data_IF_764661057492
#
_entry.id   IF_764661057492
#
_cell.length_a   1.000
_cell.length_b   1.000
_cell.length_c   1.000
_cell.angle_alpha   90.00
_cell.angle_beta   90.00
_cell.angle_gamma   90.00
#
_symmetry.space_group_name_H-M   'P 1'
#
loop_
_entity.id
_entity.type
_entity.pdbx_description
1 polymer ?
#
# COMPACT_ATOMS: atom_id res chain seq x y z
N UNK A 1 -35.23 -23.50 -84.92
CA UNK A 1 -33.56 -22.92 -85.41
C UNK A 1 -33.85 -22.39 -83.67
N UNK A 2 -32.37 -23.25 -83.57
CA UNK A 2 -31.62 -23.64 -83.80
C UNK A 2 -31.41 -25.12 -82.20
N UNK A 3 -31.54 -26.30 -81.70
CA UNK A 3 -30.82 -27.30 -81.21
C UNK A 3 -29.66 -26.77 -80.86
N UNK A 4 -29.22 -27.59 -79.52
CA UNK A 4 -29.63 -28.85 -78.70
C UNK A 4 -29.12 -29.26 -77.67
N UNK A 5 -29.10 -30.79 -76.90
CA UNK A 5 -29.70 -31.67 -76.87
C UNK A 5 -29.43 -32.88 -75.48
N UNK A 6 -30.39 -33.74 -75.43
CA UNK A 6 -30.02 -34.75 -74.21
C UNK A 6 -30.00 -34.48 -72.81
N UNK A 7 -30.62 -35.00 -71.80
CA UNK A 7 -31.23 -36.81 -71.43
C UNK A 7 -30.13 -36.77 -70.65
N UNK A 8 -30.41 -37.93 -69.63
CA UNK A 8 -31.02 -38.76 -68.95
C UNK A 8 -31.19 -39.06 -67.37
N UNK A 9 -31.79 -39.43 -66.22
CA UNK A 9 -33.06 -40.37 -66.17
C UNK A 9 -33.25 -41.46 -65.27
N UNK A 10 -34.15 -41.41 -64.29
CA UNK A 10 -34.87 -42.56 -63.60
C UNK A 10 -33.61 -42.57 -62.34
N UNK A 11 -33.97 -43.64 -61.29
CA UNK A 11 -35.54 -44.29 -60.86
C UNK A 11 -35.75 -44.95 -59.50
N UNK A 12 -36.68 -44.82 -59.21
CA UNK A 12 -37.45 -45.84 -58.06
C UNK A 12 -36.94 -45.55 -56.40
N UNK A 13 -38.09 -45.03 -55.64
CA UNK A 13 -38.23 -45.77 -54.49
C UNK A 13 -38.03 -47.35 -53.73
N UNK A 14 -37.82 -46.93 -52.57
CA UNK A 14 -37.75 -48.49 -51.28
C UNK A 14 -37.80 -48.36 -50.27
N UNK A 15 -38.84 -48.17 -49.44
CA UNK A 15 -38.65 -49.39 -48.27
C UNK A 15 -38.07 -49.52 -47.25
N UNK A 16 -37.82 -49.61 -45.79
CA UNK A 16 -38.56 -49.23 -44.53
C UNK A 16 -37.33 -49.78 -43.17
N UNK A 17 -38.04 -48.96 -42.19
CA UNK A 17 -37.96 -49.46 -40.77
C UNK A 17 -37.01 -50.22 -39.81
N UNK A 18 -36.58 -50.04 -38.83
CA UNK A 18 -36.05 -50.81 -37.92
C UNK A 18 -34.22 -50.66 -37.95
N UNK A 19 -33.59 -50.34 -36.70
CA UNK A 19 -34.23 -50.18 -35.03
C UNK A 19 -32.97 -49.84 -33.84
N UNK A 20 -33.28 -49.92 -32.73
CA UNK A 20 -32.73 -49.67 -31.61
C UNK A 20 -30.91 -48.77 -31.64
N UNK A 21 -30.75 -48.18 -30.59
CA UNK A 21 -29.80 -47.98 -29.94
C UNK A 21 -28.52 -48.20 -29.80
N UNK A 22 -27.38 -47.34 -29.45
CA UNK A 22 -26.01 -48.15 -28.31
C UNK A 22 -25.61 -46.62 -27.86
N UNK A 23 -25.76 -46.79 -26.62
CA UNK A 23 -25.07 -46.22 -24.75
C UNK A 23 -25.21 -44.96 -24.82
N UNK A 24 -25.70 -44.50 -23.67
CA UNK A 24 -24.60 -43.15 -23.22
C UNK A 24 -23.84 -43.57 -22.49
N UNK A 25 -22.74 -42.84 -23.16
CA UNK A 25 -21.12 -42.45 -22.84
C UNK A 25 -21.45 -41.69 -21.82
N UNK A 26 -21.90 -42.37 -20.50
CA UNK A 26 -21.38 -41.36 -19.06
C UNK A 26 -19.86 -40.66 -19.04
N UNK A 27 -19.87 -39.61 -19.15
CA UNK A 27 -18.58 -39.18 -19.21
C UNK A 27 -17.67 -38.91 -17.79
N UNK A 28 -16.92 -39.77 -17.74
CA UNK A 28 -16.32 -40.16 -16.55
C UNK A 28 -15.53 -38.54 -16.47
N UNK A 29 -15.61 -38.62 -14.81
CA UNK A 29 -14.82 -37.14 -14.66
C UNK A 29 -13.40 -37.62 -15.22
N UNK A 30 -12.97 -36.52 -15.61
CA UNK A 30 -11.11 -36.60 -15.56
C UNK A 30 -10.83 -36.34 -14.35
N UNK A 31 -9.79 -36.62 -13.67
CA UNK A 31 -8.81 -36.60 -12.48
C UNK A 31 -8.90 -35.01 -11.93
N UNK A 32 -9.89 -34.94 -10.96
CA UNK A 32 -9.37 -33.65 -10.17
C UNK A 32 -7.84 -33.23 -9.82
N UNK A 33 -7.73 -32.10 -10.32
CA UNK A 33 -6.53 -31.92 -9.85
C UNK A 33 -6.28 -31.44 -9.05
N UNK A 34 -6.12 -32.75 -7.67
CA UNK A 34 -6.04 -32.97 -6.52
C UNK A 34 -4.42 -32.33 -5.76
N UNK A 35 -4.28 -31.40 -6.79
CA UNK A 35 -2.92 -30.50 -6.20
C UNK A 35 -3.22 -29.87 -5.19
N UNK A 36 -3.10 -30.21 -3.96
CA UNK A 36 -2.69 -29.22 -2.77
C UNK A 36 -1.62 -28.56 -3.34
N UNK A 37 -1.44 -27.00 -3.53
CA UNK A 37 -0.58 -26.23 -4.02
C UNK A 37 0.74 -25.99 -2.50
N UNK A 38 1.57 -27.06 -3.10
CA UNK A 38 2.52 -26.54 -1.85
C UNK A 38 3.23 -25.59 -2.00
N UNK A 39 3.20 -24.95 -0.49
CA UNK A 39 3.18 -23.32 -0.02
C UNK A 39 4.54 -23.06 -0.65
N UNK A 40 5.60 -21.81 -0.75
CA UNK A 40 6.45 -21.49 -1.10
C UNK A 40 7.77 -21.97 -0.17
N UNK A 41 8.62 -22.98 -0.56
CA UNK A 41 9.94 -22.64 0.23
C UNK A 41 11.23 -21.71 -0.05
N UNK A 42 11.57 -21.54 1.19
CA UNK A 42 12.19 -19.79 1.13
C UNK A 42 13.33 -20.47 2.21
N UNK A 43 13.72 -19.09 2.12
CA UNK A 43 15.23 -19.23 3.51
C UNK A 43 14.74 -18.97 4.78
N UNK A 44 15.51 -19.35 5.75
CA UNK A 44 15.29 -18.65 7.41
C UNK A 44 15.57 -17.73 7.53
N UNK A 45 15.38 -16.64 7.94
CA UNK A 45 15.54 -15.60 8.27
C UNK A 45 16.98 -15.57 8.53
N UNK A 46 17.32 -14.03 8.65
CA UNK A 46 18.60 -13.82 8.88
C UNK A 46 18.47 -12.93 10.11
N UNK A 47 19.31 -12.79 11.47
CA UNK A 47 18.67 -12.25 12.39
C UNK A 47 19.23 -10.73 12.25
N UNK A 48 18.13 -9.78 12.69
CA UNK A 48 18.12 -8.24 12.57
C UNK A 48 18.08 -7.65 14.15
N UNK A 49 18.51 -6.82 14.64
CA UNK A 49 18.78 -5.91 15.59
C UNK A 49 18.87 -6.70 17.25
N UNK A 50 18.24 -6.06 18.11
CA UNK A 50 18.11 -6.44 19.37
C UNK A 50 16.87 -7.42 19.26
N UNK A 51 18.18 -8.65 20.27
CA UNK A 51 17.01 -9.63 20.93
C UNK A 51 16.57 -9.19 22.32
N UNK A 52 15.13 -9.61 22.61
CA UNK A 52 14.66 -9.93 24.10
C UNK A 52 14.78 -10.96 24.76
N UNK A 53 15.29 -11.21 26.19
CA UNK A 53 15.08 -12.32 26.51
C UNK A 53 13.97 -12.24 28.28
N UNK A 54 13.09 -13.53 28.49
CA UNK A 54 12.93 -13.78 29.23
C UNK A 54 12.71 -14.78 30.08
N UNK A 55 12.74 -15.46 31.21
CA UNK A 55 12.80 -16.39 31.92
C UNK A 55 11.11 -16.25 32.26
N UNK A 56 10.26 -17.02 31.59
CA UNK A 56 8.58 -17.33 31.98
C UNK A 56 8.44 -19.11 32.34
N UNK A 57 7.75 -18.84 33.43
CA UNK A 57 7.39 -20.33 33.83
C UNK A 57 5.28 -20.39 34.22
N UNK A 58 5.30 -21.64 34.95
CA UNK A 58 3.79 -21.84 34.88
C UNK A 58 2.82 -21.09 35.47
N UNK A 59 3.41 -19.74 35.81
CA UNK A 59 2.38 -18.48 36.23
C UNK A 59 2.01 -18.16 34.96
N UNK A 60 2.63 -18.49 33.49
CA UNK A 60 2.78 -17.47 32.51
C UNK A 60 3.44 -16.08 32.34
N UNK A 61 3.45 -15.67 31.23
CA UNK A 61 4.07 -14.59 31.10
C UNK A 61 4.10 -13.79 29.93
N UNK A 62 4.52 -11.98 29.36
CA UNK A 62 4.25 -11.94 28.62
C UNK A 62 5.87 -10.91 27.88
N UNK A 63 6.31 -11.64 26.98
CA UNK A 63 7.91 -11.40 26.14
C UNK A 63 7.03 -10.64 24.67
N UNK A 64 8.17 -9.44 24.36
CA UNK A 64 7.94 -8.42 23.15
C UNK A 64 9.13 -8.09 22.52
N UNK A 65 8.99 -7.33 21.10
CA UNK A 65 10.47 -6.99 20.63
C UNK A 65 10.65 -5.71 21.28
N UNK A 66 11.84 -5.33 21.25
CA UNK A 66 11.93 -4.32 21.39
C UNK A 66 11.37 -2.64 21.43
N UNK A 67 10.82 -3.04 19.94
CA UNK A 67 10.17 -1.64 19.38
C UNK A 67 8.60 -1.85 19.66
N UNK A 68 7.95 -2.86 20.48
CA UNK A 68 6.67 -3.80 20.30
C UNK A 68 5.65 -3.92 19.38
N UNK A 69 6.35 -4.28 18.19
CA UNK A 69 6.07 -4.57 16.48
C UNK A 69 5.41 -5.76 16.80
N UNK A 70 5.63 -6.74 17.65
CA UNK A 70 5.55 -8.52 17.73
C UNK A 70 5.40 -8.53 19.52
N UNK A 71 4.61 -8.70 20.13
CA UNK A 71 4.14 -9.37 21.33
C UNK A 71 3.42 -10.58 21.54
N UNK A 72 4.13 -11.92 22.48
CA UNK A 72 3.33 -12.77 23.30
C UNK A 72 3.14 -13.07 24.50
N UNK A 73 1.81 -14.05 24.52
CA UNK A 73 1.54 -13.64 25.53
C UNK A 73 1.38 -15.22 25.65
N UNK A 74 2.09 -15.92 27.00
CA UNK A 74 2.12 -17.38 27.54
C UNK A 74 1.22 -17.49 28.46
N UNK A 75 0.14 -18.03 28.62
CA UNK A 75 -1.12 -18.20 29.64
C UNK A 75 -0.49 -19.05 30.71
N UNK A 76 -1.02 -18.70 32.23
CA UNK A 76 -1.04 -19.42 33.41
C UNK A 76 -1.24 -21.09 32.87
N UNK A 77 -0.26 -22.32 33.21
CA UNK A 77 -0.72 -23.69 32.98
C UNK A 77 -0.37 -23.71 31.54
N UNK A 78 0.39 -23.05 30.66
CA UNK A 78 1.07 -23.09 29.32
C UNK A 78 2.20 -24.10 29.27
N UNK A 79 2.55 -23.97 30.25
CA UNK A 79 4.06 -24.63 30.56
C UNK A 79 4.29 -25.28 31.93
N UNK A 80 4.99 -26.32 32.37
CA UNK A 80 5.05 -27.46 33.32
C UNK A 80 6.63 -26.87 34.09
N UNK A 81 7.51 -26.03 33.81
CA UNK A 81 8.53 -25.45 34.39
C UNK A 81 8.79 -24.09 33.72
N UNK A 82 9.69 -23.61 34.54
CA UNK A 82 10.49 -22.61 33.60
C UNK A 82 11.23 -22.73 32.71
N UNK A 83 11.01 -21.73 31.87
CA UNK A 83 12.05 -21.78 30.76
C UNK A 83 12.29 -20.60 30.18
N UNK A 84 13.49 -20.01 29.50
CA UNK A 84 13.63 -19.25 28.75
C UNK A 84 13.08 -19.20 27.03
N UNK A 85 12.26 -18.06 27.06
CA UNK A 85 12.50 -17.41 25.98
C UNK A 85 13.08 -16.31 25.47
N UNK A 86 12.91 -16.05 23.57
CA UNK A 86 13.56 -14.80 23.01
C UNK A 86 12.67 -14.64 21.92
N UNK A 87 12.66 -13.34 21.71
CA UNK A 87 12.06 -12.61 20.16
C UNK A 87 13.20 -11.41 19.93
N UNK A 88 13.50 -12.27 18.59
CA UNK A 88 14.61 -11.20 17.59
C UNK A 88 13.68 -10.93 16.18
N UNK A 89 14.46 -9.27 15.81
CA UNK A 89 13.72 -9.44 14.54
C UNK A 89 14.53 -10.74 13.25
N UNK A 90 14.25 -10.58 12.10
CA UNK A 90 14.89 -11.50 11.39
C UNK A 90 14.14 -10.96 9.96
N UNK A 91 15.30 -11.32 8.76
CA UNK A 91 15.06 -10.76 7.06
C UNK A 91 13.77 -11.60 7.19
N UNK A 92 12.44 -10.58 6.26
CA UNK A 92 11.10 -11.51 6.38
C UNK A 92 11.40 -11.97 4.34
N UNK A 93 10.99 -13.04 4.45
CA UNK A 93 11.48 -14.49 3.51
C UNK A 93 9.90 -14.73 3.07
N UNK A 94 8.83 -14.35 3.97
CA UNK A 94 7.01 -14.88 3.79
C UNK A 94 6.80 -14.41 2.42
N UNK A 95 5.77 -15.12 1.71
CA UNK A 95 5.73 -14.49 0.52
C UNK A 95 4.16 -13.04 0.77
N UNK A 96 4.56 -12.30 0.03
CA UNK A 96 3.75 -11.00 0.24
C UNK A 96 3.78 -10.77 1.65
N UNK A 97 5.01 -10.54 2.15
CA UNK A 97 5.36 -10.44 3.01
C UNK A 97 5.30 -9.12 3.86
N UNK A 98 5.10 -8.10 5.01
CA UNK A 98 4.82 -6.80 5.48
C UNK A 98 5.85 -6.52 6.67
N UNK A 99 6.46 -5.62 6.42
CA UNK A 99 7.41 -5.52 7.35
C UNK A 99 8.40 -6.19 7.72
N UNK A 100 9.12 -6.13 8.76
CA UNK A 100 9.86 -6.83 9.28
C UNK A 100 9.04 -8.59 9.95
N UNK A 101 9.76 -9.47 10.43
CA UNK A 101 9.43 -11.14 10.49
C UNK A 101 10.46 -10.80 11.94
N UNK A 102 9.66 -12.12 12.77
CA UNK A 102 10.19 -11.97 14.00
C UNK A 102 11.16 -13.67 14.61
N UNK A 103 11.86 -14.03 15.04
CA UNK A 103 12.37 -15.49 15.74
C UNK A 103 11.91 -15.30 17.28
N UNK A 104 11.17 -16.44 17.36
CA UNK A 104 10.66 -16.35 19.12
C UNK A 104 11.41 -17.86 18.83
N UNK A 105 11.59 -17.96 20.17
CA UNK A 105 13.05 -18.93 21.01
C UNK A 105 12.69 -19.67 22.37
N UNK A 106 12.63 -20.62 22.25
CA UNK A 106 12.81 -21.92 21.50
C UNK A 106 11.97 -22.31 20.85
N UNK A 107 12.38 -22.82 19.43
CA UNK A 107 12.22 -24.02 18.82
C UNK A 107 11.21 -24.97 19.03
N UNK A 108 10.27 -26.05 18.67
CA UNK A 108 10.01 -26.80 19.46
C UNK A 108 9.76 -27.01 20.82
N UNK A 109 9.51 -25.88 21.59
CA UNK A 109 8.75 -25.64 22.95
C UNK A 109 6.85 -26.36 22.20
N UNK A 110 6.20 -27.35 23.09
CA UNK A 110 5.31 -27.22 22.99
C UNK A 110 4.26 -27.22 24.27
N UNK A 111 3.41 -25.89 23.90
CA UNK A 111 2.63 -25.48 25.20
C UNK A 111 1.49 -26.44 25.35
N UNK A 112 0.74 -26.37 26.93
CA UNK A 112 -0.27 -26.85 27.22
C UNK A 112 -1.31 -26.39 26.98
N UNK A 113 -1.29 -24.90 26.85
CA UNK A 113 -2.70 -24.05 26.41
C UNK A 113 -1.59 -23.05 25.19
N UNK A 114 -2.72 -22.81 24.60
CA UNK A 114 -1.84 -21.70 23.13
C UNK A 114 -1.35 -20.38 23.98
N UNK A 115 -0.36 -20.03 23.28
CA UNK A 115 0.22 -18.69 23.37
C UNK A 115 -0.29 -17.63 22.37
N UNK A 116 -0.71 -16.63 22.54
CA UNK A 116 -1.36 -15.81 21.64
C UNK A 116 0.08 -14.72 20.86
N UNK A 117 -0.22 -14.95 19.81
CA UNK A 117 0.93 -13.56 19.33
C UNK A 117 0.13 -12.42 18.52
N UNK A 118 0.69 -11.57 18.89
CA UNK A 118 0.19 -10.31 17.97
C UNK A 118 1.04 -9.60 17.54
N UNK A 119 0.80 -9.31 16.30
CA UNK A 119 1.17 -7.99 15.51
C UNK A 119 0.66 -6.43 15.90
N UNK A 120 1.49 -5.36 15.95
CA UNK A 120 1.35 -4.67 15.81
C UNK A 120 1.14 -4.09 13.88
N UNK A 121 0.16 -3.23 12.97
CA UNK A 121 0.31 -2.80 12.09
C UNK A 121 0.38 -1.10 11.95
N UNK A 122 0.81 -0.71 11.01
CA UNK A 122 1.19 0.70 11.01
C UNK A 122 0.76 1.03 8.93
N UNK A 123 0.80 2.11 8.63
CA UNK A 123 0.43 2.93 7.26
C UNK A 123 0.89 2.28 6.60
N UNK A 124 2.49 1.94 6.27
CA UNK A 124 3.28 1.32 5.46
C UNK A 124 2.85 -0.56 5.76
N UNK A 125 2.34 -1.09 6.53
CA UNK A 125 1.60 -2.32 6.03
C UNK A 125 0.65 -2.25 5.19
N UNK A 126 -0.17 -1.49 5.31
CA UNK A 126 -1.43 -1.10 4.60
C UNK A 126 -1.07 -0.26 3.23
N UNK A 127 -0.11 -0.18 2.93
CA UNK A 127 0.11 0.75 1.48
C UNK A 127 0.04 -0.88 0.19
N UNK A 128 -1.06 -0.46 -0.26
CA UNK A 128 -1.93 -1.35 -1.70
C UNK A 128 -2.89 -2.39 -0.74
N UNK A 129 -3.05 -2.27 0.65
CA UNK A 129 -4.19 -3.34 1.06
C UNK A 129 -5.28 -2.77 2.02
N UNK A 130 -5.69 -3.81 2.66
CA UNK A 130 -6.49 -3.53 3.88
C UNK A 130 -6.24 -3.76 5.25
N UNK A 131 -6.63 -3.85 6.16
CA UNK A 131 -6.67 -4.46 7.12
C UNK A 131 -6.88 -5.78 7.27
N UNK A 132 -8.28 -6.07 7.19
CA UNK A 132 -9.15 -7.44 6.73
C UNK A 132 -8.25 -8.38 5.61
N UNK A 133 -7.07 -7.49 4.95
CA UNK A 133 -6.54 -8.87 4.31
C UNK A 133 -4.95 -8.88 4.39
N UNK A 134 -5.04 -8.63 6.05
CA UNK A 134 -3.53 -8.93 6.62
C UNK A 134 -3.34 -10.20 6.87
N UNK A 135 -2.68 -10.64 7.23
CA UNK A 135 -2.25 -12.08 7.71
C UNK A 135 -1.19 -11.96 8.49
N UNK A 136 -1.06 -13.42 9.36
CA UNK A 136 -0.18 -13.83 10.13
C UNK A 136 0.22 -14.84 9.66
N UNK A 137 1.55 -15.81 9.64
CA UNK A 137 2.32 -17.31 9.37
C UNK A 137 3.48 -16.81 9.95
N UNK A 138 3.44 -18.29 9.87
CA UNK A 138 5.14 -19.27 10.45
C UNK A 138 5.68 -19.71 9.35
N UNK A 139 7.14 -19.47 9.74
CA UNK A 139 8.00 -20.37 9.10
C UNK A 139 7.91 -21.71 9.34
N UNK A 140 7.46 -23.10 9.00
CA UNK A 140 8.03 -24.48 9.07
C UNK A 140 9.44 -25.13 8.93
N UNK A 141 9.73 -25.95 9.80
CA UNK A 141 10.94 -27.06 9.55
C UNK A 141 11.29 -26.96 8.04
N UNK A 142 10.52 -26.97 6.84
CA UNK A 142 10.87 -27.83 5.85
C UNK A 142 10.76 -26.16 5.14
N UNK A 143 10.86 -24.91 5.70
CA UNK A 143 11.18 -23.65 5.29
C UNK A 143 9.69 -22.91 4.33
N UNK A 144 9.14 -23.75 4.67
CA UNK A 144 7.32 -23.81 4.09
C UNK A 144 6.50 -22.41 5.08
N UNK A 145 5.98 -21.32 4.21
CA UNK A 145 5.46 -20.79 5.10
C UNK A 145 3.75 -20.99 5.58
N UNK A 146 3.63 -21.18 6.41
CA UNK A 146 2.02 -21.81 6.98
C UNK A 146 0.99 -20.44 7.56
N UNK A 147 -0.48 -20.22 7.21
CA UNK A 147 -1.10 -19.28 8.11
C UNK A 147 -2.13 -19.96 9.19
N UNK A 148 -2.04 -19.67 9.97
CA UNK A 148 -3.27 -20.10 11.34
C UNK A 148 -4.10 -19.24 10.85
N UNK A 149 -5.24 -19.69 12.02
CA UNK A 149 -6.39 -18.76 11.80
C UNK A 149 -6.29 -17.67 12.44
N UNK A 150 -6.96 -16.49 11.92
CA UNK A 150 -6.79 -15.02 13.03
C UNK A 150 -7.72 -15.55 13.90
N UNK A 151 -6.99 -14.85 15.63
CA UNK A 151 -7.68 -15.11 16.61
C UNK A 151 -8.70 -14.40 16.57
N UNK A 152 -7.75 -12.59 16.61
CA UNK A 152 -8.29 -11.01 16.54
C UNK A 152 -7.81 -10.44 15.76
N UNK A 153 -8.31 -9.29 14.56
CA UNK A 153 -7.99 -8.14 14.52
C UNK A 153 -8.66 -7.14 14.82
N UNK A 154 -8.22 -6.02 15.42
CA UNK A 154 -8.42 -4.70 15.87
C UNK A 154 -7.89 -3.52 15.37
N UNK A 155 -8.95 -3.25 14.61
CA UNK A 155 -8.72 -1.26 13.53
C UNK A 155 -8.28 -0.38 14.63
N UNK A 156 -8.52 -0.37 15.61
CA UNK A 156 -8.41 0.66 16.55
C UNK A 156 -6.78 0.78 17.06
N UNK A 157 -6.70 -0.50 17.96
CA UNK A 157 -5.41 -0.51 17.93
C UNK A 157 -4.49 -1.06 17.46
N UNK A 158 -5.20 -1.56 16.00
CA UNK A 158 -3.89 -1.75 15.14
C UNK A 158 -3.39 -2.88 15.13
N UNK A 159 -3.86 -4.07 15.77
CA UNK A 159 -2.86 -5.59 16.42
C UNK A 159 -4.03 -6.41 15.30
N UNK A 160 -3.57 -7.42 14.92
CA UNK A 160 -3.70 -8.34 14.64
C UNK A 160 -3.12 -9.77 15.47
N UNK A 161 -3.94 -10.86 15.71
CA UNK A 161 -3.74 -11.90 16.76
C UNK A 161 -3.92 -13.21 15.87
N UNK A 162 -2.85 -14.42 16.56
CA UNK A 162 -3.08 -15.92 16.35
C UNK A 162 -3.33 -16.49 17.29
N UNK A 163 -3.30 -17.89 17.39
CA UNK A 163 -3.19 -18.25 19.05
C UNK A 163 -1.93 -19.41 17.83
N UNK A 164 -0.79 -20.06 18.85
CA UNK A 164 -0.01 -20.93 18.26
C UNK A 164 0.41 -22.41 19.78
N UNK A 165 0.25 -23.04 19.48
CA UNK A 165 1.17 -24.44 20.52
C UNK A 165 2.78 -24.14 20.64
N UNK A 166 3.45 -23.23 19.38
CA UNK A 166 4.77 -23.74 19.54
C UNK A 166 5.54 -22.29 18.94
N UNK A 167 6.84 -22.27 19.02
CA UNK A 167 7.71 -20.94 18.49
C UNK A 167 8.59 -21.50 17.56
N UNK A 168 8.40 -20.44 16.30
CA UNK A 168 9.46 -20.51 15.17
C UNK A 168 9.68 -19.37 14.83
N UNK A 169 10.37 -19.00 13.10
CA UNK A 169 9.81 -17.42 12.78
C UNK A 169 8.55 -17.20 12.59
N UNK A 170 8.17 -16.11 12.17
CA UNK A 170 6.80 -15.57 12.14
C UNK A 170 6.67 -14.18 11.16
N UNK A 171 5.84 -14.15 10.74
CA UNK A 171 5.90 -12.69 9.87
C UNK A 171 4.22 -12.23 9.67
N UNK A 172 4.09 -11.05 9.11
CA UNK A 172 2.69 -10.46 8.59
C UNK A 172 3.14 -10.76 7.30
N UNK A 173 2.19 -10.81 6.59
CA UNK A 173 1.90 -11.02 5.25
C UNK A 173 0.21 -10.50 4.59
N UNK A 174 -0.02 -10.21 3.19
CA UNK A 174 -1.00 -9.78 2.33
C UNK A 174 -2.04 -10.48 1.65
N UNK A 175 -2.71 -10.86 1.82
CA UNK A 175 -3.51 -11.92 0.91
C UNK A 175 -4.01 -11.60 -0.32
N UNK A 176 -4.42 -10.37 -0.52
CA UNK A 176 -5.03 -9.05 -1.68
C UNK A 176 -3.89 -7.89 -1.63
N UNK A 177 -2.91 -7.71 -2.21
CA UNK A 177 -2.73 -6.29 -2.89
C UNK A 177 -2.75 -5.66 -3.96
N UNK A 178 -2.31 -4.52 -4.36
CA UNK A 178 -2.28 -3.21 -5.88
C UNK A 178 -1.00 -2.98 -5.61
N UNK A 179 0.06 -3.21 -6.32
CA UNK A 179 1.22 -2.82 -6.83
C UNK A 179 1.33 -2.00 -8.13
N UNK A 180 1.86 -0.75 -8.69
CA UNK A 180 2.95 0.01 -7.02
C UNK A 180 1.63 0.22 -6.25
N UNK A 181 1.91 0.35 -5.04
CA UNK A 181 0.74 0.96 -3.96
C UNK A 181 0.68 2.37 -3.90
N UNK A 182 2.42 3.08 -4.21
CA UNK A 182 3.05 4.40 -4.28
C UNK A 182 3.24 4.56 -5.44
N UNK A 183 3.22 5.73 -6.45
CA UNK A 183 3.90 6.27 -7.72
C UNK A 183 4.33 7.49 -7.76
N UNK A 184 5.32 7.84 -8.53
CA UNK A 184 5.35 9.26 -8.43
C UNK A 184 6.08 9.72 -10.37
N UNK A 185 4.93 10.18 -10.75
CA UNK A 185 5.51 10.08 -12.20
C UNK A 185 5.43 11.82 -12.24
N UNK A 186 5.81 12.23 -13.32
CA UNK A 186 5.93 13.56 -14.31
C UNK A 186 4.82 13.84 -14.96
N UNK A 187 4.24 14.96 -15.62
CA UNK A 187 2.89 15.13 -16.17
C UNK A 187 2.83 14.47 -17.92
N UNK A 188 1.96 13.71 -17.73
CA UNK A 188 1.93 12.77 -19.34
C UNK A 188 2.44 11.96 -19.34
N UNK A 189 3.48 11.36 -17.94
CA UNK A 189 3.73 9.89 -18.13
C UNK A 189 3.00 9.05 -17.22
N UNK A 190 2.96 7.64 -17.54
CA UNK A 190 2.19 6.48 -17.44
C UNK A 190 2.30 5.76 -16.13
N UNK A 191 1.46 4.94 -16.31
CA UNK A 191 1.76 3.70 -14.94
C UNK A 191 1.08 2.35 -15.03
N UNK A 192 1.17 1.38 -15.22
CA UNK A 192 0.37 -0.18 -15.12
C UNK A 192 0.75 -0.38 -13.34
N UNK A 193 -0.78 -0.02 -12.98
CA UNK A 193 -1.10 -1.26 -11.89
C UNK A 193 -1.70 -2.35 -12.18
N UNK A 194 -0.90 -3.50 -11.19
CA UNK A 194 -1.27 -4.70 -10.99
C UNK A 194 -2.08 -4.99 -10.04
N UNK A 195 -2.62 -6.41 -9.94
CA UNK A 195 -3.22 -6.78 -8.04
C UNK A 195 -3.27 -8.13 -8.52
N UNK A 196 -2.44 -8.49 -7.27
CA UNK A 196 -2.07 -10.20 -7.09
C UNK A 196 -3.11 -10.57 -5.16
N UNK A 197 -2.97 -11.90 -5.50
CA UNK A 197 -3.32 -12.75 -3.89
C UNK A 197 -2.41 -13.62 -4.26
N UNK A 198 -2.57 -13.94 -2.69
CA UNK A 198 -2.64 -15.50 -2.28
C UNK A 198 -3.52 -16.44 -2.04
N UNK A 199 -3.70 -17.46 -2.82
CA UNK A 199 -4.97 -18.55 -2.87
C UNK A 199 -5.34 -18.93 -0.97
N UNK A 200 -6.50 -18.23 -0.53
CA UNK A 200 -6.73 -19.31 0.64
C UNK A 200 -7.22 -20.91 0.32
N UNK A 201 -6.40 -21.84 0.14
CA UNK A 201 -6.76 -22.56 -0.11
C UNK A 201 -6.97 -23.70 1.64
N UNK A 202 -8.31 -23.66 2.19
CA UNK A 202 -9.07 -24.42 3.27
C UNK A 202 -7.51 -26.05 3.56
N UNK A 203 -7.12 -25.66 4.60
CA UNK A 203 -6.51 -27.69 4.71
C UNK A 203 -6.96 -27.53 6.08
N UNK A 204 -7.50 -28.77 6.48
CA UNK A 204 -7.83 -29.12 8.01
C UNK A 204 -6.84 -29.31 8.79
N UNK A 205 -6.51 -28.04 10.11
CA UNK A 205 -5.59 -28.86 11.03
C UNK A 205 -4.03 -28.18 10.56
N UNK A 206 -3.39 -27.35 10.48
CA UNK A 206 -2.13 -26.99 10.59
C UNK A 206 -1.66 -25.18 9.68
N UNK A 207 -2.84 -24.60 10.05
CA UNK A 207 -3.23 -24.02 8.74
C UNK A 207 -2.98 -23.76 7.65
N UNK A 208 -3.56 -22.70 6.21
CA UNK A 208 -3.15 -22.48 5.30
C UNK A 208 -1.77 -22.36 4.35
N UNK A 209 -1.02 -23.21 3.62
CA UNK A 209 0.10 -23.39 3.00
C UNK A 209 0.62 -21.79 2.30
N UNK A 210 1.38 -21.04 2.41
CA UNK A 210 1.57 -19.92 1.81
C UNK A 210 1.81 -19.77 0.43
N UNK A 211 1.52 -19.73 -0.68
CA UNK A 211 1.63 -19.84 -1.50
C UNK A 211 2.49 -18.46 -2.14
N UNK A 212 3.35 -18.43 -3.52
CA UNK A 212 3.46 -16.93 -4.13
C UNK A 212 2.69 -16.71 -4.83
N UNK A 213 2.73 -15.12 -4.68
CA UNK A 213 1.61 -14.04 -5.32
C UNK A 213 1.39 -14.74 -6.84
N UNK A 214 -0.14 -15.05 -6.95
CA UNK A 214 -0.56 -15.02 -8.55
C UNK A 214 -1.47 -14.08 -8.95
N UNK A 215 -1.58 -13.55 -10.25
CA UNK A 215 -3.19 -12.64 -10.99
C UNK A 215 -3.72 -12.68 -9.66
N UNK A 216 -5.03 -11.51 -9.01
CA UNK A 216 -6.17 -11.64 -8.77
C UNK A 216 -6.69 -12.36 -9.94
N UNK A 217 -7.99 -13.04 -9.66
CA UNK A 217 -8.62 -13.60 -10.20
C UNK A 217 -10.21 -12.77 -10.66
N UNK A 218 -10.51 -12.31 -11.42
CA UNK A 218 -11.70 -11.75 -12.30
C UNK A 218 -13.00 -11.77 -11.36
N UNK A 219 -13.01 -12.47 -10.46
CA UNK A 219 -14.15 -13.42 -10.27
C UNK A 219 -14.13 -12.42 -8.90
N UNK A 220 -13.18 -12.05 -8.37
CA UNK A 220 -13.10 -10.95 -7.04
C UNK A 220 -12.69 -9.38 -7.54
N UNK A 221 -13.09 -9.06 -8.43
CA UNK A 221 -13.46 -7.70 -8.92
C UNK A 221 -14.68 -7.08 -9.39
N UNK A 222 -14.70 -6.23 -8.64
CA UNK A 222 -15.79 -5.40 -9.38
C UNK A 222 -15.84 -4.10 -10.22
N UNK A 223 -14.95 -3.24 -9.84
CA UNK A 223 -14.48 -2.15 -10.63
C UNK A 223 -13.59 -1.38 -9.84
N UNK A 224 -12.58 -0.55 -10.83
CA UNK A 224 -11.50 0.52 -10.87
C UNK A 224 -12.17 1.62 -10.77
N UNK A 225 -11.87 2.38 -10.04
CA UNK A 225 -12.32 3.99 -9.32
C UNK A 225 -11.12 4.82 -9.97
N UNK A 226 -11.30 5.72 -10.42
CA UNK A 226 -10.09 6.99 -10.57
C UNK A 226 -10.99 8.02 -9.68
N UNK A 227 -10.09 8.66 -8.83
CA UNK A 227 -10.18 10.13 -7.91
C UNK A 227 -9.62 11.40 -8.02
N UNK A 228 -9.62 11.97 -8.85
CA UNK A 228 -8.77 12.94 -9.53
C UNK A 228 -8.15 13.28 -10.82
N UNK A 229 -7.56 13.76 -11.40
CA UNK A 229 -7.60 14.19 -13.06
C UNK A 229 -6.43 12.86 -13.59
N UNK A 230 -6.30 12.94 -14.92
CA UNK A 230 -5.59 11.76 -15.67
C UNK A 230 -6.69 11.29 -16.36
N UNK A 231 -6.36 9.51 -16.58
CA UNK A 231 -7.04 8.74 -17.22
C UNK A 231 -6.75 7.37 -16.86
N UNK A 232 -7.84 5.89 -16.74
CA UNK A 232 -7.85 5.29 -16.36
C UNK A 232 -8.15 3.96 -16.94
N UNK A 233 -7.49 2.94 -17.65
CA UNK A 233 -8.12 2.22 -18.54
C UNK A 233 -8.16 0.76 -17.44
N UNK A 234 -8.70 0.18 -16.87
CA UNK A 234 -9.22 -1.03 -15.80
C UNK A 234 -9.18 -2.05 -17.14
N UNK A 235 -8.34 -3.15 -16.73
CA UNK A 235 -8.17 -4.71 -17.50
C UNK A 235 -8.49 -5.77 -16.77
N UNK A 236 -9.20 -6.26 -16.08
CA UNK A 236 -9.04 -7.24 -15.00
C UNK A 236 -8.38 -7.22 -13.98
N UNK A 237 -7.47 -7.61 -13.44
CA UNK A 237 -6.54 -7.66 -12.91
C UNK A 237 -4.95 -6.08 -12.78
N UNK A 238 -5.15 -5.92 -13.84
CA UNK A 238 -4.34 -4.80 -14.30
C UNK A 238 -4.87 -3.51 -14.47
N UNK A 239 -4.49 -2.66 -14.27
CA UNK A 239 -5.13 -0.98 -14.88
C UNK A 239 -4.26 -0.10 -15.48
N UNK A 240 -4.36 0.23 -16.46
CA UNK A 240 -3.08 1.52 -17.00
C UNK A 240 -3.40 2.48 -16.32
N UNK A 241 -3.14 3.70 -15.83
CA UNK A 241 -3.30 4.89 -15.76
C UNK A 241 -2.14 5.99 -16.39
N UNK A 242 -2.78 7.24 -16.81
CA UNK A 242 -2.14 7.65 -17.40
C UNK A 242 -2.20 9.50 -16.85
N UNK A 243 -1.12 10.34 -16.12
CA UNK A 243 -1.31 11.15 -15.40
C UNK A 243 -1.41 12.16 -16.97
N UNK A 244 -2.46 13.31 -16.09
CA UNK A 244 -2.58 14.97 -17.05
C UNK A 244 -1.63 15.88 -17.28
N UNK A 245 -1.26 16.01 -18.41
CA UNK A 245 0.05 17.20 -19.41
C UNK A 245 0.27 18.09 -18.22
N UNK A 246 -0.30 18.37 -16.56
CA UNK A 246 0.18 19.81 -15.57
C UNK A 246 -0.09 19.16 -14.84
N UNK A 247 0.18 19.43 -13.57
CA UNK A 247 0.01 18.97 -12.29
C UNK A 247 -0.88 19.48 -11.78
N UNK A 248 -1.98 18.21 -11.14
CA UNK A 248 -3.40 18.30 -10.86
C UNK A 248 -3.75 18.81 -9.95
N UNK A 249 -4.99 19.59 -9.70
CA UNK A 249 -5.40 20.10 -8.29
C UNK A 249 -6.20 19.15 -6.75
N UNK A 250 -5.95 17.69 -7.69
CA UNK A 250 -6.13 16.64 -6.43
C UNK A 250 -4.95 15.95 -6.34
N UNK A 251 -3.61 15.97 -5.60
CA UNK A 251 -2.16 15.49 -5.89
C UNK A 251 -2.04 14.85 -4.34
N UNK A 252 -1.85 13.65 -4.12
CA UNK A 252 -1.55 12.69 -5.37
C UNK A 252 -3.25 12.48 -5.56
N UNK A 253 -3.51 11.88 -6.64
CA UNK A 253 -4.46 10.86 -7.38
C UNK A 253 -4.62 9.71 -6.91
N UNK A 254 -6.08 9.24 -6.79
CA UNK A 254 -6.01 7.95 -5.91
C UNK A 254 -6.84 6.95 -7.35
N UNK A 255 -6.15 5.87 -7.59
CA UNK A 255 -6.85 4.61 -8.09
C UNK A 255 -7.43 3.89 -7.36
N UNK A 256 -8.62 3.37 -7.37
CA UNK A 256 -9.01 1.95 -6.42
C UNK A 256 -9.65 0.92 -6.96
N UNK A 257 -8.83 -0.10 -6.60
CA UNK A 257 -9.93 -1.16 -7.05
C UNK A 257 -10.70 -1.69 -6.32
N UNK A 258 -12.14 -1.49 -6.53
CA UNK A 258 -13.14 -2.01 -5.12
C UNK A 258 -13.40 -3.49 -5.68
N UNK A 259 -13.32 -4.49 -4.83
CA UNK A 259 -13.28 -5.95 -4.58
C UNK A 259 -14.65 -6.70 -4.78
N UNK A 260 -15.07 -7.46 -5.51
CA UNK A 260 -16.29 -8.16 -4.98
C UNK A 260 -15.90 -9.58 -4.54
N UNK A 261 -15.51 -9.28 -3.29
CA UNK A 261 -15.16 -10.58 -1.86
C UNK A 261 -15.51 -9.88 -0.81
N UNK A 262 -16.35 -10.79 0.02
CA UNK A 262 -16.23 -10.34 1.40
C UNK A 262 -15.31 -11.37 2.32
N UNK A 263 -14.65 -11.09 3.41
CA UNK A 263 -14.04 -11.85 4.24
C UNK A 263 -14.45 -11.80 5.84
N UNK A 264 -14.54 -12.72 6.60
CA UNK A 264 -14.94 -12.99 7.66
C UNK A 264 -13.87 -12.64 8.99
N UNK A 265 -13.80 -12.06 9.88
CA UNK A 265 -12.66 -11.98 10.82
C UNK A 265 -13.58 -12.16 12.38
N UNK A 266 -12.88 -12.96 13.05
CA UNK A 266 -13.65 -12.69 14.50
C UNK A 266 -15.55 -12.99 14.43
N UNK A 267 -16.42 -13.21 13.73
CA UNK A 267 -17.27 -13.40 13.33
C UNK A 267 -17.69 -12.23 12.84
N UNK A 268 -17.33 -11.04 12.52
CA UNK A 268 -17.43 -10.04 11.92
C UNK A 268 -17.00 -9.81 10.14
N UNK A 269 -18.44 -9.25 9.61
CA UNK A 269 -18.36 -9.39 8.42
C UNK A 269 -17.72 -8.47 7.90
N UNK A 270 -16.56 -8.04 6.40
CA UNK A 270 -16.03 -7.09 6.13
C UNK A 270 -16.27 -7.09 4.78
N UNK A 271 -16.82 -6.14 3.84
CA UNK A 271 -17.85 -6.18 3.22
C UNK A 271 -17.19 -4.82 2.73
N UNK A 272 -17.09 -4.31 1.26
CA UNK A 272 -16.65 -2.96 0.52
C UNK A 272 -15.17 -3.11 0.24
N UNK A 273 -14.41 -4.22 0.49
CA UNK A 273 -13.01 -4.16 0.35
C UNK A 273 -12.25 -3.40 -0.62
N UNK A 274 -11.22 -2.60 -0.48
CA UNK A 274 -10.64 -2.41 -1.65
C UNK A 274 -9.34 -2.27 -1.32
N UNK A 275 -8.43 -1.95 -2.34
CA UNK A 275 -7.23 -1.86 -3.01
C UNK A 275 -6.83 -0.48 -3.86
N UNK A 276 -6.03 0.40 -2.79
CA UNK A 276 -5.59 1.79 -3.48
C UNK A 276 -4.15 2.00 -3.50
N UNK A 277 -3.66 2.54 -4.64
CA UNK A 277 -2.83 3.28 -5.37
C UNK A 277 -2.86 4.73 -5.23
N UNK A 278 -2.12 4.83 -4.60
CA UNK A 278 -1.39 6.78 -4.68
C UNK A 278 -0.91 7.01 -5.81
N UNK A 279 -1.56 8.00 -6.78
CA UNK A 279 -0.21 8.50 -7.51
C UNK A 279 0.12 10.51 -7.63
N UNK A 280 1.22 10.38 -7.14
CA UNK A 280 1.86 11.82 -7.24
C UNK A 280 2.13 12.22 -8.32
N UNK A 281 1.46 13.48 -9.23
CA UNK A 281 2.09 14.01 -10.29
C UNK A 281 2.91 15.15 -10.37
N UNK A 282 4.11 15.27 -10.26
CA UNK A 282 4.51 16.43 -10.21
C UNK A 282 6.36 16.00 -10.45
N UNK A 283 7.22 17.27 -11.47
CA UNK A 283 8.68 17.04 -11.58
C UNK A 283 9.33 16.60 -10.31
N UNK A 284 10.61 16.78 -10.55
CA UNK A 284 11.29 16.91 -9.23
C UNK A 284 11.72 18.25 -8.95
N UNK A 285 11.82 18.23 -7.67
CA UNK A 285 11.69 20.07 -7.37
C UNK A 285 10.41 20.31 -6.39
N UNK A 286 10.77 21.56 -6.10
CA UNK A 286 9.49 22.84 -5.80
C UNK A 286 9.14 23.28 -6.93
N UNK A 287 7.65 22.77 -7.16
CA UNK A 287 6.80 23.58 -8.41
C UNK A 287 5.85 23.90 -7.82
N UNK A 288 5.66 25.58 -8.50
CA UNK A 288 4.35 26.61 -7.82
C UNK A 288 4.26 27.11 -8.86
N UNK A 289 2.26 27.42 -8.71
CA UNK A 289 1.69 28.08 -9.24
C UNK A 289 0.92 29.21 -9.05
N UNK A 290 1.14 30.25 -9.13
CA UNK A 290 0.66 31.60 -9.20
C UNK A 290 -1.22 32.17 -9.70
N UNK A 291 -2.12 32.45 -9.18
CA UNK A 291 -3.07 32.89 -9.96
C UNK A 291 -4.25 31.95 -11.16
N UNK A 292 -3.44 30.83 -11.12
CA UNK A 292 -4.00 29.86 -12.43
C UNK A 292 -3.07 29.85 -13.45
N UNK A 293 -2.18 30.49 -13.41
CA UNK A 293 -0.79 30.84 -14.49
C UNK A 293 0.21 29.22 -14.62
N UNK A 294 1.06 29.76 -15.30
CA UNK A 294 1.76 28.54 -16.00
C UNK A 294 3.11 28.40 -14.65
N UNK A 295 2.71 27.03 -14.08
CA UNK A 295 3.94 26.18 -13.40
C UNK A 295 4.69 26.45 -13.77
N UNK A 296 5.60 26.66 -12.42
CA UNK A 296 7.62 27.02 -12.54
C UNK A 296 7.67 26.02 -11.55
N UNK A 297 8.85 25.38 -11.66
CA UNK A 297 9.37 24.41 -10.98
C UNK A 297 10.58 24.90 -10.58
N UNK A 298 11.08 24.88 -9.22
CA UNK A 298 12.43 25.25 -8.90
C UNK A 298 13.07 23.98 -8.95
N UNK A 299 14.72 23.41 -9.14
CA UNK A 299 15.04 22.53 -9.02
C UNK A 299 15.18 23.14 -7.28
N UNK A 300 15.20 22.13 -6.31
CA UNK A 300 15.35 22.10 -5.18
C UNK A 300 15.20 21.07 -4.22
N UNK A 301 15.88 20.67 -3.54
CA UNK A 301 16.18 19.88 -1.81
C UNK A 301 15.29 20.16 -0.56
N UNK A 302 15.33 19.10 0.29
CA UNK A 302 14.76 19.59 1.57
C UNK A 302 16.19 19.13 2.62
N UNK A 303 16.38 20.08 3.64
CA UNK A 303 16.62 19.72 4.87
C UNK A 303 15.67 19.49 6.55
N UNK A 304 15.88 18.37 6.83
CA UNK A 304 15.09 18.09 8.06
C UNK A 304 15.97 17.99 9.59
N UNK A 305 16.24 19.25 10.16
CA UNK A 305 16.82 19.13 11.43
C UNK A 305 16.13 19.49 12.57
N UNK A 306 16.12 18.86 13.66
CA UNK A 306 15.70 19.37 15.11
C UNK A 306 14.06 19.31 15.07
N UNK A 307 13.15 18.47 14.31
CA UNK A 307 12.08 18.34 14.05
C UNK A 307 11.07 19.98 13.12
N UNK A 308 12.09 20.02 12.45
CA UNK A 308 11.74 21.37 11.71
C UNK A 308 12.20 21.02 10.08
N UNK A 309 11.49 21.03 8.87
CA UNK A 309 12.08 20.78 7.86
C UNK A 309 11.79 21.72 6.72
N UNK A 310 12.66 21.71 5.91
CA UNK A 310 12.34 23.04 4.48
C UNK A 310 12.81 22.81 3.19
N UNK A 311 12.11 22.21 2.68
CA UNK A 311 12.23 22.49 1.46
C UNK A 311 12.70 23.71 0.43
N UNK A 312 13.80 24.11 -0.24
CA UNK A 312 13.76 25.45 -0.67
C UNK A 312 14.39 24.87 -2.37
N UNK A 313 14.09 25.68 -3.04
CA UNK A 313 14.16 25.70 -4.59
C UNK A 313 14.49 27.53 -4.66
N UNK A 314 15.75 26.90 -6.51
CA UNK A 314 15.98 28.24 -6.35
C UNK A 314 16.26 27.94 -8.14
N UNK A 315 16.24 29.06 -9.02
CA UNK A 315 15.74 29.21 -10.42
C UNK A 315 16.78 30.67 -10.70
N UNK A 316 17.80 30.75 -10.89
CA UNK A 316 18.50 31.80 -11.36
C UNK A 316 18.81 32.91 -10.46
N UNK A 317 17.78 33.90 -9.87
CA UNK A 317 17.96 34.59 -9.12
C UNK A 317 16.09 34.66 -8.32
N UNK A 318 15.32 33.84 -9.00
CA UNK A 318 14.05 33.59 -7.83
C UNK A 318 14.62 32.68 -6.78
N UNK A 319 13.80 32.48 -5.78
CA UNK A 319 13.83 31.77 -4.93
C UNK A 319 12.36 31.17 -4.35
N UNK A 320 12.26 29.44 -4.03
CA UNK A 320 10.65 29.29 -3.66
C UNK A 320 11.00 28.77 -2.35
N UNK A 321 10.53 28.76 -1.14
CA UNK A 321 10.79 27.79 0.36
C UNK A 321 8.91 27.29 0.33
N UNK A 322 8.81 26.30 1.46
CA UNK A 322 7.69 25.61 2.37
C UNK A 322 8.51 25.07 3.23
N UNK A 323 8.09 25.69 4.56
CA UNK A 323 8.99 24.45 5.29
C UNK A 323 7.56 24.12 6.65
N UNK A 324 7.89 23.41 7.41
CA UNK A 324 6.79 22.94 8.70
C UNK A 324 7.69 22.55 9.89
N UNK A 325 7.39 22.12 10.61
CA UNK A 325 7.54 21.68 12.07
C UNK A 325 6.86 20.88 12.67
N UNK A 326 6.96 19.72 13.46
CA UNK A 326 6.46 18.65 13.85
C UNK A 326 6.88 17.18 13.45
N UNK A 327 5.93 16.47 12.93
CA UNK A 327 6.04 15.54 12.56
C UNK A 327 6.88 15.48 11.22
N UNK A 328 7.25 14.52 10.06
CA UNK A 328 8.49 14.68 9.35
C UNK A 328 7.02 14.06 8.10
N UNK A 329 5.58 14.08 7.82
CA UNK A 329 4.71 14.08 7.21
C UNK A 329 3.33 14.39 8.18
N UNK A 330 2.53 14.91 7.18
CA UNK A 330 1.08 15.21 7.61
C UNK A 330 0.70 16.75 7.27
N UNK A 331 -0.61 17.48 7.71
CA UNK A 331 -0.95 18.19 7.48
C UNK A 331 -0.93 19.74 8.52
N UNK A 332 0.11 20.79 8.01
CA UNK A 332 0.42 21.59 8.78
C UNK A 332 -0.18 23.04 8.24
N UNK A 333 -0.79 23.68 9.45
CA UNK A 333 -1.46 25.14 8.92
C UNK A 333 -0.52 26.30 8.61
N UNK A 334 -0.56 27.10 8.20
CA UNK A 334 0.22 28.58 8.19
C UNK A 334 0.12 28.88 9.59
N UNK A 335 1.62 29.40 9.53
CA UNK A 335 1.95 29.91 10.77
C UNK A 335 2.00 31.23 11.03
N UNK A 336 2.36 32.75 12.33
CA UNK A 336 2.43 33.84 12.13
C UNK A 336 3.80 34.18 12.01
N UNK A 337 4.36 33.09 12.85
CA UNK A 337 5.97 32.23 13.22
C UNK A 337 6.21 31.92 11.82
N UNK A 338 7.69 31.68 11.52
CA UNK A 338 8.10 30.64 10.87
C UNK A 338 7.93 28.96 11.15
N UNK A 339 7.43 28.99 11.61
CA UNK A 339 7.44 27.09 12.13
C UNK A 339 6.54 26.17 10.85
N UNK A 340 5.52 27.31 10.25
CA UNK A 340 5.16 26.61 8.62
C UNK A 340 5.02 27.93 8.08
N UNK A 341 5.37 28.38 6.97
CA UNK A 341 5.67 29.19 6.07
C UNK A 341 6.05 28.94 5.33
N UNK A 342 5.47 29.48 3.84
CA UNK A 342 5.66 29.92 2.35
C UNK A 342 6.21 31.12 1.79
N UNK A 343 7.10 31.24 1.27
CA UNK A 343 7.89 32.35 1.03
C UNK A 343 8.52 32.07 -0.58
N UNK A 344 7.85 32.87 -1.64
CA UNK A 344 8.59 32.58 -3.16
C UNK A 344 8.53 34.47 -3.33
N UNK A 345 10.19 34.65 -3.71
CA UNK A 345 11.04 35.91 -3.95
C UNK A 345 11.34 35.84 -5.51
N UNK A 346 10.62 36.85 -6.19
CA UNK A 346 10.81 37.17 -7.63
C UNK A 346 11.71 38.55 -7.33
N UNK A 347 12.69 38.61 -8.59
CA UNK A 347 13.32 40.34 -8.62
C UNK A 347 12.59 41.40 -8.04
N UNK A 348 11.58 41.62 -8.39
CA UNK A 348 10.50 42.96 -8.29
C UNK A 348 9.33 42.17 -6.65
N UNK A 349 9.07 41.00 -7.05
CA UNK A 349 7.95 40.74 -6.51
C UNK A 349 7.79 39.53 -5.68
N UNK A 350 7.42 39.78 -4.40
CA UNK A 350 7.74 38.47 -3.03
C UNK A 350 5.96 38.09 -2.88
N UNK A 351 5.78 36.60 -2.74
CA UNK A 351 4.76 36.05 -2.04
C UNK A 351 4.82 35.47 -0.90
N UNK A 352 3.83 35.43 -0.17
CA UNK A 352 3.82 34.97 1.54
C UNK A 352 2.71 34.45 2.02
N UNK A 353 2.58 33.22 2.90
CA UNK A 353 2.06 32.89 3.55
C UNK A 353 1.04 34.28 4.66
N UNK A 354 1.65 35.46 4.23
CA UNK A 354 0.86 36.66 5.53
C UNK A 354 0.90 37.54 4.70
N UNK A 355 -0.68 38.23 4.26
CA UNK A 355 -1.13 39.08 3.58
C UNK A 355 -1.63 40.49 4.52
N UNK A 356 -1.96 41.31 3.52
CA UNK A 356 -2.28 43.27 4.23
C UNK A 356 -1.60 43.69 5.70
N UNK A 357 -1.84 44.60 5.85
CA UNK A 357 -0.75 45.90 6.56
C UNK A 357 -0.85 45.18 8.14
N UNK A 358 -1.85 44.69 8.57
CA UNK A 358 -1.70 43.86 9.83
C UNK A 358 -0.60 42.22 9.89
N UNK A 359 -0.59 41.80 8.88
CA UNK A 359 0.10 40.62 8.75
C UNK A 359 -0.90 39.62 9.36
N UNK A 360 -1.64 39.22 8.61
CA UNK A 360 -2.73 38.65 8.61
C UNK A 360 -2.29 37.20 8.13
N UNK A 361 -2.61 35.73 8.73
CA UNK A 361 -2.05 34.93 7.83
C UNK A 361 -3.06 34.07 6.89
N UNK A 362 -2.55 33.57 5.82
CA UNK A 362 -2.91 32.88 4.65
C UNK A 362 -4.21 31.70 5.33
N UNK A 363 -4.99 31.12 5.06
CA UNK A 363 -5.98 30.01 4.89
C UNK A 363 -4.95 29.33 3.74
N UNK A 364 -5.46 27.81 3.84
CA UNK A 364 -4.50 26.23 3.56
C UNK A 364 -3.51 25.92 4.79
N UNK A 365 -2.72 25.04 3.98
CA UNK A 365 -1.84 24.15 4.73
C UNK A 365 -0.43 24.18 3.68
N UNK A 366 -0.01 23.45 4.57
CA UNK A 366 1.52 22.23 3.72
C UNK A 366 0.91 20.68 4.04
N UNK A 367 0.72 19.86 3.05
CA UNK A 367 0.18 18.51 2.85
C UNK A 367 1.13 17.69 2.76
N UNK A 368 2.15 17.35 3.72
CA UNK A 368 3.12 16.20 3.15
C UNK A 368 2.76 15.00 3.05
N UNK A 369 3.03 14.11 2.16
CA UNK A 369 2.45 12.97 1.47
C UNK A 369 2.96 11.95 2.13
N UNK A 370 4.29 11.82 1.64
CA UNK A 370 5.52 11.11 1.98
C UNK A 370 6.64 11.82 2.57
N UNK A 371 7.81 11.00 3.58
CA UNK A 371 8.79 11.76 3.72
C UNK A 371 9.77 10.60 4.48
N UNK A 372 10.43 10.06 3.55
CA UNK A 372 11.17 8.84 4.19
C UNK A 372 12.60 9.44 4.19
N UNK A 373 13.65 8.21 3.95
CA UNK A 373 15.17 9.18 4.12
C UNK A 373 15.83 9.36 2.49
N UNK A 374 15.15 8.92 1.44
CA UNK A 374 15.23 9.57 0.29
C UNK A 374 14.96 10.73 0.07
N UNK A 375 13.18 10.71 0.01
CA UNK A 375 12.54 11.32 -0.49
C UNK A 375 11.54 12.37 0.44
N UNK A 376 11.03 13.12 -0.08
CA UNK A 376 10.23 13.87 0.80
C UNK A 376 9.06 14.16 -0.08
N UNK A 377 7.83 14.55 -0.31
CA UNK A 377 6.96 14.89 -1.54
C UNK A 377 5.42 15.43 -0.85
N UNK A 378 4.98 16.39 -1.64
CA UNK A 378 3.85 16.76 -0.65
C UNK A 378 3.10 18.00 -1.95
N UNK A 379 2.05 18.50 -0.97
CA UNK A 379 1.60 19.51 -1.64
C UNK A 379 1.24 20.94 -0.93
N UNK A 380 0.81 22.21 -1.03
CA UNK A 380 0.59 23.03 -0.18
C UNK A 380 -0.96 24.34 -1.23
N UNK A 381 -1.44 24.82 -0.23
CA UNK A 381 -2.22 26.05 -0.80
C UNK A 381 -2.19 26.67 -0.09
N UNK A 382 -1.84 28.13 0.16
CA UNK A 382 -1.96 29.58 0.24
C UNK A 382 -3.28 30.32 -0.26
N UNK A 383 -4.14 30.95 0.52
CA UNK A 383 -4.93 31.44 -0.08
C UNK A 383 -5.91 32.55 1.50
N UNK A 384 -6.05 33.65 0.93
CA UNK A 384 -4.98 34.41 0.09
C UNK A 384 -3.68 34.57 0.40
N UNK A 385 -2.37 34.41 -0.41
CA UNK A 385 -1.22 34.70 -0.69
C UNK A 385 -0.89 36.63 -0.61
N UNK A 386 -0.43 36.67 0.37
CA UNK A 386 0.10 38.32 0.12
C UNK A 386 1.18 38.45 -0.81
N UNK A 387 1.24 39.32 -1.33
CA UNK A 387 1.98 40.16 -2.52
C UNK A 387 2.52 41.67 -2.41
N UNK A 388 4.19 41.37 -2.47
CA UNK A 388 4.50 42.87 -2.30
C UNK A 388 5.13 43.42 -3.05
N UNK A 389 4.75 44.56 -4.33
CA UNK A 389 5.95 45.09 -5.43
C UNK A 389 6.97 45.48 -4.84
N UNK A 390 8.45 45.07 -4.69
CA UNK A 390 9.78 45.82 -4.60
C UNK A 390 10.17 47.12 -5.30
N UNK A 391 9.33 47.12 -6.85
CA UNK A 391 9.72 48.37 -7.65
C UNK A 391 8.94 49.09 -7.54
N UNK A 392 7.83 49.55 -6.99
CA UNK A 392 7.29 50.28 -6.50
C UNK A 392 7.18 51.28 -5.38
N UNK A 393 6.60 52.78 -5.18
CA UNK A 393 7.39 53.80 -4.00
C UNK A 393 6.11 54.37 -3.95
N UNK A 394 5.05 53.98 -3.19
CA UNK A 394 5.29 53.46 -1.59
C UNK A 394 5.05 51.77 -2.71
N UNK A 395 5.68 50.95 -1.52
CA UNK A 395 5.52 49.53 -2.16
C UNK A 395 4.17 48.73 -2.16
N UNK A 396 3.66 48.84 -3.20
CA UNK A 396 2.94 48.04 -3.92
C UNK A 396 1.96 46.96 -3.19
N UNK A 397 1.28 46.49 -2.46
CA UNK A 397 0.94 45.39 -1.69
C UNK A 397 -0.71 44.75 -1.90
N UNK A 398 -0.66 43.67 -2.53
CA UNK A 398 -2.05 43.02 -2.70
C UNK A 398 -2.12 41.45 -2.42
N UNK A 399 -2.85 40.56 -3.19
CA UNK A 399 -3.23 39.15 -2.63
C UNK A 399 -3.36 38.89 -3.90
N UNK A 400 -2.86 36.92 -3.89
CA UNK A 400 -3.15 36.27 -5.03
C UNK A 400 -3.61 34.68 -4.82
N UNK A 401 -3.71 33.56 -5.28
CA UNK A 401 -3.88 32.59 -5.22
C UNK A 401 -2.57 31.89 -5.21
N UNK A 402 -1.98 31.37 -4.41
CA UNK A 402 -1.00 30.30 -4.39
C UNK A 402 -0.92 28.60 -4.46
N UNK A 403 -0.71 27.63 -5.26
CA UNK A 403 -0.53 26.74 -5.39
C UNK A 403 0.99 26.06 -5.52
N UNK A 404 1.16 24.36 -4.67
CA UNK A 404 2.16 24.23 -5.23
C UNK A 404 2.45 22.61 -5.16
N UNK A 405 3.62 22.37 -5.50
CA UNK A 405 3.81 20.89 -5.16
C UNK A 405 5.55 20.69 -4.96
N UNK A 406 5.96 19.72 -4.00
CA UNK A 406 7.52 19.22 -3.95
C UNK A 406 7.21 18.37 -4.29
N UNK A 407 8.57 17.49 -4.30
CA UNK A 407 9.10 15.95 -5.29
C UNK A 407 10.50 16.39 -4.86
N UNK A 408 11.24 16.02 -3.66
CA UNK A 408 12.62 16.45 -3.61
C UNK A 408 13.21 15.51 -2.89
N UNK A 409 14.90 15.21 -3.24
CA UNK A 409 16.02 14.55 -2.47
C UNK A 409 16.06 15.28 -0.87
N UNK A 410 16.56 14.34 -0.11
CA UNK A 410 16.88 15.38 1.48
C UNK A 410 18.51 15.30 1.06
N UNK A 411 19.05 16.62 1.60
CA UNK A 411 20.08 17.23 1.54
C UNK A 411 21.04 17.13 2.54
N UNK A 412 21.74 16.22 2.38
CA UNK A 412 22.95 15.42 4.08
C UNK A 412 22.29 14.45 4.29
N UNK A 413 22.56 13.55 3.86
CA UNK A 413 22.56 12.02 4.79
C UNK A 413 23.84 11.28 4.28
N UNK A 414 24.85 12.10 3.76
CA UNK A 414 26.37 11.24 3.43
C UNK A 414 27.35 11.00 4.40
#
# INVERSE_FOLDING_TARGET
MKTFFQSVLRLSLAVLILSCETDKDSATPGPEPSGQSAGAVTPIGISEGAVTTLQIGPSGGVIASPDNRVSVVIPSGALSADQTFSVQGVSNHCPSGSGQAFRLLPHGVNFTKPAIVTFRYDEKDLKGTAPALMRIAYQNEKGVWMSPAIKSLDTTARTLSIETMHFSDWAMFRTLQIDPATVFLNPGENVRLTTTYIAETPVAFGGMPVVLPQPLPPAFIDKWVLSGEGTLKGNNNVADYSAPQAIPALNPAAVTLILNKTTKIDGQEFKDLRLVSNIFVAPEGLSVQVDNGAWHTYPAGVNGTGGRYMVVGKDGTETASVSWKGAPSGTFYWTKSADVAFNLNKPKLVYQHIYGKASTVSGGSVKVDQSNEQWVTGTFVVQPAGWLNTATQPISIGTASVRGAFRVKRVGQL
#
